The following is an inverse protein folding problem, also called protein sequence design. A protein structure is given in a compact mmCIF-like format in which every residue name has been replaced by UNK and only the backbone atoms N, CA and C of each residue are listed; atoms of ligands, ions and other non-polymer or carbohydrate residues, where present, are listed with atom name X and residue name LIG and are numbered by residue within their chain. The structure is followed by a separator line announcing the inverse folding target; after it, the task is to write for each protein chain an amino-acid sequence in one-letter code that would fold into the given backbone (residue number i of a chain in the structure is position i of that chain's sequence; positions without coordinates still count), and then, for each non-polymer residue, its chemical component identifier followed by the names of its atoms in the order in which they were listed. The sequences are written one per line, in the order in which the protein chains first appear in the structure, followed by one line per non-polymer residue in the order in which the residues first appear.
data_IF_088030949072
#
_entry.id   IF_088030949072
#
_cell.length_a   1.000
_cell.length_b   1.000
_cell.length_c   1.000
_cell.angle_alpha   90.00
_cell.angle_beta   90.00
_cell.angle_gamma   90.00
#
_symmetry.space_group_name_H-M   'P 1'
#
loop_
_entity.id
_entity.type
_entity.pdbx_description
1 polymer ?
#
# COMPACT_ATOMS: atom_id res chain seq x y z
N UNK A 1 -11.11 28.78 -13.74
CA UNK A 1 -9.19 28.60 -13.22
C UNK A 1 -9.20 26.89 -13.74
N UNK A 2 -8.28 26.73 -14.58
CA UNK A 2 -7.62 25.29 -15.10
C UNK A 2 -7.39 24.50 -13.52
N UNK A 3 -7.87 23.78 -13.46
CA UNK A 3 -6.96 22.76 -12.41
C UNK A 3 -6.44 21.75 -12.21
N UNK A 4 -4.87 21.60 -11.92
CA UNK A 4 -4.27 20.22 -12.21
C UNK A 4 -4.72 19.16 -11.04
N UNK A 5 -4.54 18.11 -11.68
CA UNK A 5 -4.00 16.73 -10.72
C UNK A 5 -2.66 16.83 -10.80
N UNK A 6 -2.09 17.11 -9.12
CA UNK A 6 -0.96 16.59 -9.19
C UNK A 6 -0.46 15.49 -8.26
N UNK A 7 -0.34 13.97 -8.70
CA UNK A 7 0.13 13.15 -7.67
C UNK A 7 1.39 12.91 -7.20
N UNK A 8 2.12 12.83 -6.54
CA UNK A 8 3.63 12.82 -5.96
C UNK A 8 3.36 11.11 -5.10
N UNK A 9 4.77 10.57 -4.97
CA UNK A 9 5.03 9.53 -3.71
C UNK A 9 6.03 8.81 -3.83
N UNK A 10 6.18 7.73 -3.39
CA UNK A 10 7.97 6.94 -3.76
C UNK A 10 6.64 5.80 -3.52
N UNK A 11 7.45 4.53 -4.61
CA UNK A 11 6.91 3.34 -4.94
C UNK A 11 8.50 2.72 -3.68
N UNK A 12 8.15 1.54 -3.03
CA UNK A 12 9.24 0.85 -2.68
C UNK A 12 8.63 -0.71 -2.72
N UNK A 13 9.73 -1.31 -2.41
CA UNK A 13 9.25 -2.92 -2.26
C UNK A 13 8.78 -3.09 -0.99
N UNK A 14 7.49 -3.94 -0.70
CA UNK A 14 6.83 -4.33 0.40
C UNK A 14 7.26 -4.76 1.41
N UNK A 15 8.71 -5.54 1.14
CA UNK A 15 9.43 -6.29 1.85
C UNK A 15 10.34 -5.75 2.44
N UNK A 16 11.40 -5.49 1.79
CA UNK A 16 12.76 -4.79 1.74
C UNK A 16 12.49 -3.43 2.06
N UNK A 17 11.25 -2.50 1.83
CA UNK A 17 10.88 -0.79 1.76
C UNK A 17 12.32 -0.65 1.17
N UNK A 18 12.65 -1.02 0.02
CA UNK A 18 13.75 -0.07 -0.37
C UNK A 18 12.92 0.50 -2.21
N UNK A 19 13.50 1.88 -2.05
CA UNK A 19 12.79 2.49 -3.17
C UNK A 19 12.83 1.70 -4.48
N UNK A 20 11.78 1.57 -5.39
CA UNK A 20 11.95 0.64 -6.68
C UNK A 20 11.88 1.65 -7.86
N UNK A 21 13.20 1.89 -8.44
CA UNK A 21 13.74 2.87 -9.47
C UNK A 21 13.27 2.54 -10.93
N UNK A 22 12.67 3.09 -11.77
CA UNK A 22 12.07 2.88 -13.16
C UNK A 22 10.63 2.24 -13.06
N UNK A 23 10.04 2.32 -11.78
CA UNK A 23 8.56 2.03 -12.29
C UNK A 23 7.54 2.78 -12.83
N UNK A 24 6.69 1.85 -13.59
CA UNK A 24 5.63 2.47 -14.37
C UNK A 24 4.63 2.64 -13.72
N UNK A 25 4.05 4.35 -13.41
CA UNK A 25 2.82 4.69 -12.94
C UNK A 25 2.45 5.14 -14.43
N UNK A 26 0.64 4.79 -14.48
CA UNK A 26 -0.26 5.49 -15.27
C UNK A 26 -1.36 6.02 -14.85
N UNK A 27 -2.30 6.64 -15.26
CA UNK A 27 -3.71 7.37 -15.16
C UNK A 27 -4.74 6.05 -15.98
N UNK A 28 -5.10 5.22 -15.28
CA UNK A 28 -5.95 4.30 -15.49
C UNK A 28 -6.91 4.75 -16.54
N UNK A 29 -6.84 4.05 -17.91
CA UNK A 29 -7.07 4.51 -18.92
C UNK A 29 -6.84 5.80 -19.76
N UNK A 30 -5.76 5.93 -19.34
CA UNK A 30 -5.19 6.93 -20.11
C UNK A 30 -3.84 6.87 -20.91
N UNK A 31 -3.90 8.24 -21.37
CA UNK A 31 -1.96 7.99 -22.00
C UNK A 31 -0.79 8.70 -20.97
N UNK A 32 -1.17 9.16 -20.20
CA UNK A 32 -0.60 9.84 -19.21
C UNK A 32 -0.05 9.12 -18.11
N UNK A 33 1.48 8.90 -17.86
CA UNK A 33 2.13 8.37 -17.19
C UNK A 33 3.65 8.81 -17.29
N UNK A 34 3.80 8.56 -15.81
CA UNK A 34 5.27 8.69 -15.58
C UNK A 34 5.73 7.18 -15.27
N UNK A 35 7.76 7.62 -14.82
CA UNK A 35 8.05 6.66 -14.28
C UNK A 35 9.39 7.20 -13.24
N UNK A 36 9.15 6.09 -11.99
CA UNK A 36 10.25 6.66 -10.65
C UNK A 36 11.31 6.73 -11.24
N UNK A 37 12.29 7.95 -10.63
CA UNK A 37 13.59 7.95 -10.28
C UNK A 37 14.23 6.71 -9.51
N UNK A 38 15.30 6.92 -9.82
CA UNK A 38 16.59 6.32 -8.45
C UNK A 38 16.34 5.87 -7.56
N UNK A 39 15.55 6.63 -6.51
CA UNK A 39 15.12 6.43 -5.34
C UNK A 39 13.55 6.39 -5.12
N UNK A 40 13.18 5.61 -6.45
CA UNK A 40 11.95 5.74 -6.47
C UNK A 40 10.59 6.53 -6.21
N UNK A 41 11.04 7.71 -6.20
CA UNK A 41 10.05 8.92 -6.40
C UNK A 41 9.41 9.23 -7.69
N UNK A 42 8.62 9.41 -7.58
CA UNK A 42 7.58 10.01 -8.96
C UNK A 42 7.09 11.36 -8.42
N UNK A 43 6.55 12.00 -9.98
CA UNK A 43 5.31 13.46 -9.85
C UNK A 43 5.01 12.84 -11.22
N UNK A 44 3.41 12.85 -11.16
CA UNK A 44 2.98 13.46 -12.14
C UNK A 44 2.12 14.32 -12.25
N UNK A 45 1.68 15.37 -13.19
CA UNK A 45 0.83 16.50 -13.24
C UNK A 45 0.10 15.97 -14.56
N UNK A 46 -1.11 15.99 -14.56
CA UNK A 46 -1.95 15.98 -15.86
C UNK A 46 -3.66 16.81 -14.73
N UNK A 47 -4.04 17.81 -16.26
CA UNK A 47 -5.18 18.36 -16.69
C UNK A 47 -6.30 17.29 -16.83
N UNK A 48 -6.14 15.87 -17.76
CA UNK A 48 -6.85 14.76 -17.90
C UNK A 48 -6.19 13.14 -17.27
N UNK A 49 -6.35 13.71 -15.43
CA UNK A 49 -5.89 12.99 -14.38
C UNK A 49 -7.23 11.79 -14.78
N UNK A 50 -7.96 10.62 -14.37
CA UNK A 50 -8.68 9.99 -14.09
C UNK A 50 -8.73 9.39 -12.65
N UNK A 51 -9.54 8.71 -12.03
CA UNK A 51 -9.72 8.57 -10.58
C UNK A 51 -9.02 7.44 -9.97
N UNK A 52 -8.04 6.56 -10.78
CA UNK A 52 -7.35 5.80 -10.87
C UNK A 52 -5.76 5.74 -11.21
N UNK A 53 -4.96 5.63 -10.42
CA UNK A 53 -3.47 5.29 -10.87
C UNK A 53 -3.28 4.22 -10.71
N UNK A 54 -2.60 3.84 -11.46
CA UNK A 54 -1.99 2.22 -11.85
C UNK A 54 -0.71 2.44 -11.53
N UNK A 55 0.08 1.48 -11.02
CA UNK A 55 1.41 0.94 -10.81
C UNK A 55 1.53 0.15 -11.24
N UNK A 56 2.71 -0.42 -12.19
CA UNK A 56 3.08 -2.05 -12.74
C UNK A 56 4.41 -1.72 -12.96
N UNK A 57 5.33 -2.61 -12.42
CA UNK A 57 7.07 -2.88 -12.46
C UNK A 57 6.82 -4.80 -12.72
N UNK A 58 8.21 -4.89 -13.42
CA UNK A 58 8.39 -6.61 -13.56
C UNK A 58 9.09 -6.88 -12.44
N UNK A 59 8.16 -8.00 -12.09
CA UNK A 59 8.45 -9.39 -11.47
C UNK A 59 7.31 -8.72 -10.13
N UNK A 60 6.57 -7.75 -9.96
CA UNK A 60 6.13 -7.53 -8.90
C UNK A 60 4.44 -7.33 -9.49
N UNK A 61 3.16 -7.53 -8.28
CA UNK A 61 2.06 -7.50 -8.64
C UNK A 61 1.76 -5.93 -8.98
N UNK A 62 0.92 -6.13 -9.61
CA UNK A 62 0.04 -4.60 -10.48
C UNK A 62 -1.01 -4.00 -9.76
N UNK A 63 -0.55 -2.73 -8.66
CA UNK A 63 -1.58 -2.12 -7.97
C UNK A 63 -2.70 -1.19 -8.73
N UNK A 64 -3.25 -0.68 -8.18
CA UNK A 64 -3.99 0.43 -8.44
C UNK A 64 -4.80 1.31 -7.22
N UNK A 65 -4.32 2.19 -7.26
CA UNK A 65 -4.87 3.40 -6.16
C UNK A 65 -5.89 4.24 -6.45
N UNK A 66 -6.86 4.64 -6.00
CA UNK A 66 -7.16 5.99 -6.09
C UNK A 66 -6.80 7.22 -6.16
N UNK A 67 -7.19 8.28 -7.38
CA UNK A 67 -6.70 9.64 -6.98
C UNK A 67 -7.52 10.50 -7.14
N UNK A 68 -7.62 11.27 -6.04
CA UNK A 68 -8.86 13.01 -6.51
C UNK A 68 -7.89 13.48 -7.90
N UNK A 69 -9.22 13.84 -8.52
CA UNK A 69 -8.89 14.95 -9.30
C UNK A 69 -8.74 16.17 -8.96
N UNK A 70 -8.10 17.33 -9.91
CA UNK A 70 -8.16 18.48 -9.45
C UNK A 70 -7.91 18.96 -7.87
N UNK A 71 -6.75 18.20 -7.53
CA UNK A 71 -5.66 18.28 -6.57
C UNK A 71 -4.27 17.93 -6.20
N UNK A 72 -3.42 18.37 -5.42
CA UNK A 72 -2.19 17.82 -5.26
C UNK A 72 -2.72 16.50 -4.23
N UNK A 73 -2.07 15.93 -4.18
CA UNK A 73 -2.01 14.53 -3.14
C UNK A 73 -0.50 14.09 -3.35
N UNK A 74 -0.44 13.66 -1.96
CA UNK A 74 0.51 12.42 -2.17
C UNK A 74 -0.07 10.67 -2.36
N UNK A 75 0.75 10.28 -2.33
CA UNK A 75 0.13 8.80 -2.90
C UNK A 75 1.55 7.77 -2.68
N UNK A 76 1.69 6.98 -1.39
CA UNK A 76 3.11 6.27 -1.86
C UNK A 76 2.73 4.66 -2.08
N UNK A 77 3.10 4.14 -3.04
CA UNK A 77 2.94 2.81 -3.40
C UNK A 77 3.56 1.49 -3.00
N UNK A 78 3.24 0.25 -1.94
CA UNK A 78 4.23 -0.74 -1.66
C UNK A 78 3.80 -1.77 -2.90
N UNK A 79 4.62 -2.15 -3.46
CA UNK A 79 4.79 -3.33 -4.45
C UNK A 79 5.44 -4.35 -3.63
N UNK A 80 4.53 -5.60 -3.58
CA UNK A 80 4.98 -6.94 -3.26
C UNK A 80 5.44 -8.02 -4.95
N UNK A 81 6.17 -8.61 -4.39
CA UNK A 81 7.40 -9.25 -5.40
C UNK A 81 6.05 -10.26 -6.30
N UNK A 82 6.03 -10.43 -7.54
CA UNK A 82 4.92 -11.42 -8.19
C UNK A 82 5.01 -12.89 -7.87
N UNK A 83 5.02 -13.57 -6.71
CA UNK A 83 4.99 -14.99 -6.67
C UNK A 83 3.15 -14.81 -7.87
N UNK A 84 3.68 -15.84 -8.65
CA UNK A 84 2.26 -16.42 -9.65
C UNK A 84 1.01 -16.79 -8.60
N UNK A 85 0.52 -15.20 -8.18
CA UNK A 85 -1.13 -15.74 -7.84
C UNK A 85 -1.66 -14.88 -8.53
N UNK A 86 -2.45 -15.00 -10.30
CA UNK A 86 -3.23 -13.87 -10.36
C UNK A 86 -4.67 -13.97 -9.96
N UNK A 87 -4.48 -13.01 -8.86
CA UNK A 87 -5.65 -12.32 -8.29
C UNK A 87 -5.48 -10.86 -8.82
N UNK A 88 -6.40 -10.42 -9.18
CA UNK A 88 -6.53 -8.94 -9.74
C UNK A 88 -7.12 -8.38 -8.26
N UNK A 89 -6.57 -6.91 -8.45
CA UNK A 89 -6.58 -6.14 -6.90
C UNK A 89 -8.47 -6.17 -6.78
N UNK A 90 -8.81 -6.89 -5.74
CA UNK A 90 -10.25 -6.39 -4.91
C UNK A 90 -9.85 -5.02 -4.69
N UNK A 91 -10.72 -3.94 -4.99
CA UNK A 91 -10.64 -2.92 -4.75
C UNK A 91 -11.19 -2.83 -3.10
N UNK A 92 -10.61 -2.86 -2.27
CA UNK A 92 -11.14 -2.55 -1.06
C UNK A 92 -11.06 -1.02 -1.09
N UNK A 93 -11.87 -0.62 -1.33
CA UNK A 93 -12.55 0.61 -0.84
C UNK A 93 -12.90 0.71 0.96
N UNK A 94 -12.06 1.54 1.84
CA UNK A 94 -12.69 1.90 2.42
C UNK A 94 -11.49 2.67 3.75
N UNK A 95 -11.57 3.55 3.89
CA UNK A 95 -11.54 4.20 5.24
C UNK A 95 -9.85 4.36 5.57
N UNK A 96 -9.55 5.72 6.34
CA UNK A 96 -8.14 6.42 7.03
C UNK A 96 -8.05 5.31 7.88
N UNK A 97 -7.14 5.16 8.12
CA UNK A 97 -6.19 4.78 9.38
C UNK A 97 -4.12 4.28 8.35
N UNK A 98 -3.43 5.00 9.47
CA UNK A 98 -2.26 4.71 9.37
C UNK A 98 -1.59 3.05 9.29
N UNK A 99 -1.25 1.80 9.03
CA UNK A 99 -1.60 0.78 9.20
C UNK A 99 0.07 0.67 8.88
N UNK A 100 0.91 1.04 9.47
CA UNK A 100 2.43 0.73 9.49
C UNK A 100 2.75 -0.14 11.20
N UNK A 101 2.62 -1.14 10.80
CA UNK A 101 2.91 -2.58 11.48
C UNK A 101 2.49 -3.66 10.51
N UNK A 102 3.24 -4.53 9.88
CA UNK A 102 4.46 -4.94 10.21
C UNK A 102 5.45 -5.74 10.22
N UNK A 103 6.36 -5.68 9.91
CA UNK A 103 7.90 -6.09 10.01
C UNK A 103 9.00 -5.80 10.43
N UNK A 104 8.85 -6.13 12.03
CA UNK A 104 10.27 -5.83 12.97
C UNK A 104 9.99 -6.98 13.55
N UNK A 105 10.97 -8.16 14.03
CA UNK A 105 11.18 -8.81 14.55
C UNK A 105 10.70 -10.26 14.88
N UNK A 106 11.64 -11.37 14.26
CA UNK A 106 11.59 -12.47 14.34
C UNK A 106 13.06 -12.17 16.00
N UNK A 107 12.15 -12.24 17.17
CA UNK A 107 13.77 -12.61 17.91
C UNK A 107 13.04 -13.16 18.92
N UNK A 108 13.93 -14.65 19.12
CA UNK A 108 14.10 -16.00 19.71
C UNK A 108 13.35 -15.68 20.77
N UNK A 109 12.92 -17.01 21.38
CA UNK A 109 12.52 -17.91 22.07
C UNK A 109 13.63 -17.00 23.64
N UNK A 110 13.06 -16.81 24.61
CA UNK A 110 13.53 -16.73 25.49
C UNK A 110 12.14 -16.76 26.72
N UNK A 111 11.26 -16.84 28.09
CA UNK A 111 11.53 -18.59 28.87
C UNK A 111 10.75 -17.79 29.44
N UNK A 112 9.84 -19.27 29.82
CA UNK A 112 9.20 -19.46 30.95
C UNK A 112 8.55 -18.33 32.34
N UNK A 113 8.03 -17.86 32.15
CA UNK A 113 7.48 -17.56 33.71
C UNK A 113 5.81 -17.16 32.88
N UNK A 114 4.45 -17.78 33.04
CA UNK A 114 3.84 -17.43 34.51
C UNK A 114 2.37 -18.77 34.42
N UNK A 115 3.58 -20.22 35.02
CA UNK A 115 2.80 -21.30 35.19
C UNK A 115 2.36 -21.29 36.49
N UNK A 116 1.16 -21.07 36.76
CA UNK A 116 0.28 -21.97 38.10
C UNK A 116 -1.02 -21.73 38.15
N UNK A 117 -2.23 -22.06 37.92
CA UNK A 117 -3.27 -23.01 39.31
C UNK A 117 -3.90 -20.89 39.67
N UNK A 118 -5.60 -22.13 40.53
CA UNK A 118 -6.21 -21.21 41.25
C UNK A 118 -7.10 -19.81 40.75
N UNK A 119 -8.21 -19.63 40.59
CA UNK A 119 -9.39 -20.40 41.18
C UNK A 119 -10.62 -20.14 40.17
N UNK A 120 -11.49 -20.93 39.79
CA UNK A 120 -12.83 -21.37 40.32
C UNK A 120 -14.03 -20.01 40.59
N UNK A 121 -14.87 -20.34 40.12
CA UNK A 121 -16.41 -19.65 40.46
C UNK A 121 -16.82 -18.47 40.08
N UNK A 122 -17.82 -17.96 39.41
CA UNK A 122 -19.40 -18.96 39.29
C UNK A 122 -20.49 -17.80 38.25
N UNK A 123 -21.11 -18.46 38.40
CA UNK A 123 -22.50 -18.63 37.27
C UNK A 123 -23.15 -17.25 36.92
N UNK A 124 -24.00 -16.96 35.81
CA UNK A 124 -25.21 -16.96 35.89
C UNK A 124 -25.96 -17.20 34.61
N UNK A 125 -27.20 -18.16 34.74
CA UNK A 125 -27.88 -17.94 33.77
C UNK A 125 -29.27 -16.99 34.20
N UNK A 126 -29.95 -16.69 33.29
CA UNK A 126 -31.34 -15.97 33.37
C UNK A 126 -32.27 -16.15 32.46
N UNK A 127 -33.08 -17.21 32.19
CA UNK A 127 -34.38 -17.08 31.72
C UNK A 127 -35.02 -16.51 30.69
#
# INVERSE_FOLDING_TARGET
MCQTTVVEGHVRDALTNEGLPFVNLAFKGSKIGTSTDINGYYRIESYYATDSLVCSYVGYKRMTKRVRRDREQKVDFLLETSSVELQEVVVRASEWENPAHEIIRNVQKYRKVNNREKLEAYEYEVY
#
